data_IF_659086876837
#
_entry.id   IF_659086876837
#
_cell.length_a   1.000
_cell.length_b   1.000
_cell.length_c   1.000
_cell.angle_alpha   90.00
_cell.angle_beta   90.00
_cell.angle_gamma   90.00
#
_symmetry.space_group_name_H-M   'P 1'
#
loop_
_entity.id
_entity.type
_entity.pdbx_description
1 polymer ?
#
# COMPACT_ATOMS: atom_id res chain seq x y z
N UNK A 1 21.97 -41.61 5.53
CA UNK A 1 22.26 -40.63 6.23
C UNK A 1 21.25 -39.61 5.89
N UNK A 2 20.05 -39.42 6.70
CA UNK A 2 18.64 -39.24 6.53
C UNK A 2 18.83 -37.71 7.42
N UNK A 3 19.01 -36.54 7.06
CA UNK A 3 18.96 -35.70 7.76
C UNK A 3 17.06 -35.58 8.37
N UNK A 4 17.07 -35.75 9.34
CA UNK A 4 15.70 -35.79 10.19
C UNK A 4 15.25 -34.31 10.09
N UNK A 5 14.02 -33.84 9.73
CA UNK A 5 13.90 -32.27 9.94
C UNK A 5 12.86 -32.09 11.20
N UNK A 6 13.26 -31.35 11.87
CA UNK A 6 12.45 -31.49 13.66
C UNK A 6 11.43 -30.86 12.93
N UNK A 7 10.45 -31.73 13.86
CA UNK A 7 9.17 -31.39 13.66
C UNK A 7 8.56 -29.97 14.72
N UNK A 8 8.67 -28.88 14.00
CA UNK A 8 8.23 -27.90 14.91
C UNK A 8 6.41 -27.52 15.43
N UNK A 9 6.86 -27.44 16.36
CA UNK A 9 5.39 -27.77 17.29
C UNK A 9 4.29 -26.80 16.82
N UNK A 10 3.22 -27.05 16.21
CA UNK A 10 1.93 -25.95 15.56
C UNK A 10 1.87 -25.42 16.20
N UNK A 11 1.77 -25.13 17.66
CA UNK A 11 0.64 -24.79 18.38
C UNK A 11 1.70 -23.30 19.08
N UNK A 12 3.12 -22.98 18.58
CA UNK A 12 3.70 -21.86 19.08
C UNK A 12 4.05 -20.92 17.93
N UNK A 13 3.85 -21.71 16.73
CA UNK A 13 3.98 -20.60 15.84
C UNK A 13 2.15 -20.04 15.27
N UNK A 14 1.63 -20.47 16.23
CA UNK A 14 -0.12 -20.05 15.88
C UNK A 14 -0.56 -19.20 16.85
N UNK A 15 0.61 -19.25 18.68
CA UNK A 15 0.27 -17.68 19.12
C UNK A 15 1.02 -16.84 18.78
N UNK A 16 2.17 -17.05 18.14
CA UNK A 16 2.61 -16.11 17.70
C UNK A 16 2.61 -15.20 16.62
N UNK A 17 1.58 -15.40 15.74
CA UNK A 17 0.99 -15.05 14.81
C UNK A 17 -0.22 -14.50 15.19
N UNK A 18 -1.02 -15.08 15.95
CA UNK A 18 -2.42 -14.10 16.75
C UNK A 18 -1.63 -12.79 17.32
N UNK A 19 -1.05 -13.08 18.29
CA UNK A 19 0.36 -11.83 19.14
C UNK A 19 0.48 -10.92 18.23
N UNK A 20 1.04 -11.20 16.74
CA UNK A 20 0.97 -10.19 15.52
C UNK A 20 0.26 -9.76 14.78
N UNK A 21 -0.81 -10.41 14.63
CA UNK A 21 -2.09 -9.48 14.20
C UNK A 21 -2.63 -8.13 13.93
N UNK A 22 -2.96 -7.79 12.95
CA UNK A 22 -3.52 -5.92 13.52
C UNK A 22 -4.62 -5.80 14.36
N UNK A 23 -4.19 -5.43 15.53
CA UNK A 23 -5.20 -5.43 16.73
C UNK A 23 -4.68 -3.88 16.85
N UNK A 24 -5.84 -3.80 17.93
CA UNK A 24 -5.99 -2.82 19.08
C UNK A 24 -4.89 -2.81 20.26
N UNK A 25 -4.06 -1.89 20.33
CA UNK A 25 -3.30 -2.16 21.68
C UNK A 25 -3.01 -0.50 22.47
N UNK A 26 -2.40 -0.91 23.64
CA UNK A 26 -2.63 0.15 24.07
C UNK A 26 -1.13 0.66 24.38
N UNK A 27 -0.54 1.72 23.75
CA UNK A 27 0.49 2.36 23.81
C UNK A 27 0.54 3.63 24.95
N UNK A 28 2.10 3.82 25.38
CA UNK A 28 2.22 4.88 26.54
C UNK A 28 3.17 5.98 25.42
N UNK A 29 2.83 7.27 25.18
CA UNK A 29 2.69 8.34 24.25
C UNK A 29 2.54 9.22 25.37
N UNK A 30 4.07 10.07 24.76
CA UNK A 30 4.84 11.49 25.62
C UNK A 30 3.68 12.51 24.71
N UNK A 31 3.10 13.09 25.98
CA UNK A 31 1.81 13.96 25.61
C UNK A 31 3.25 15.36 25.45
N UNK A 32 4.41 15.78 25.48
CA UNK A 32 5.35 16.79 26.03
C UNK A 32 5.78 17.34 24.16
N UNK A 33 5.88 15.95 23.60
CA UNK A 33 6.12 15.68 22.15
C UNK A 33 5.05 15.87 21.01
N UNK A 34 3.58 16.32 21.66
CA UNK A 34 2.68 16.55 21.18
C UNK A 34 2.21 17.71 21.12
N UNK A 35 2.97 18.99 22.35
CA UNK A 35 2.51 20.19 22.42
C UNK A 35 3.13 20.53 21.39
N UNK A 36 2.78 21.66 20.78
CA UNK A 36 3.70 22.32 19.44
C UNK A 36 3.93 23.58 20.35
N UNK A 37 3.83 23.46 21.66
CA UNK A 37 4.31 24.79 22.46
C UNK A 37 5.57 23.95 22.75
N UNK A 38 6.67 23.38 22.64
CA UNK A 38 8.06 23.23 23.42
C UNK A 38 8.51 23.92 23.51
N UNK A 39 8.64 24.82 24.84
CA UNK A 39 9.47 25.34 25.62
C UNK A 39 9.17 27.12 25.68
N UNK A 40 8.25 27.46 25.75
CA UNK A 40 8.25 28.98 25.96
C UNK A 40 8.81 29.73 27.05
N UNK A 41 10.28 29.72 26.42
CA UNK A 41 10.88 30.65 27.07
C UNK A 41 10.16 32.14 27.51
N UNK A 42 9.81 31.98 28.47
CA UNK A 42 8.96 33.43 28.30
C UNK A 42 9.82 34.56 29.62
N UNK A 43 10.76 35.61 28.34
CA UNK A 43 11.71 36.71 29.14
C UNK A 43 12.42 36.33 29.85
N UNK A 44 13.67 36.82 29.41
CA UNK A 44 14.82 36.96 30.64
C UNK A 44 15.20 36.02 31.62
N UNK A 45 14.62 34.93 32.11
CA UNK A 45 14.99 33.95 33.16
C UNK A 45 14.54 33.11 32.66
N UNK A 46 15.30 31.45 33.06
CA UNK A 46 14.87 30.46 32.20
C UNK A 46 13.88 29.62 33.43
N UNK A 47 12.67 29.98 33.56
CA UNK A 47 12.13 29.44 34.35
C UNK A 47 11.00 28.12 33.86
N UNK A 48 11.93 26.97 33.66
CA UNK A 48 11.40 25.78 33.38
C UNK A 48 10.34 25.77 34.27
N UNK A 49 9.22 25.32 33.31
CA UNK A 49 7.71 24.85 33.27
C UNK A 49 8.00 22.84 33.28
N UNK A 50 7.49 22.21 34.41
CA UNK A 50 7.30 20.66 34.26
C UNK A 50 5.80 20.40 34.51
N UNK A 51 5.42 19.96 32.88
CA UNK A 51 3.94 19.66 32.99
C UNK A 51 3.51 17.92 33.79
N UNK A 52 2.79 17.65 34.02
CA UNK A 52 1.93 16.25 34.39
C UNK A 52 0.97 15.84 34.03
N UNK A 53 0.26 14.80 33.89
CA UNK A 53 1.04 13.66 33.61
C UNK A 53 2.03 14.05 31.80
N UNK A 54 3.61 13.75 32.02
CA UNK A 54 4.25 13.61 31.17
C UNK A 54 3.39 12.30 29.96
N UNK A 55 3.16 11.10 29.92
CA UNK A 55 3.27 10.05 29.48
C UNK A 55 1.33 9.67 29.56
N UNK A 56 0.77 9.15 28.33
CA UNK A 56 -0.61 8.49 29.33
C UNK A 56 -0.64 7.45 28.06
N UNK A 57 -1.62 6.34 27.99
CA UNK A 57 -1.78 5.09 27.59
C UNK A 57 -2.91 5.48 26.43
N UNK A 58 -2.62 4.89 25.74
CA UNK A 58 -4.00 4.87 24.59
C UNK A 58 -3.97 4.02 23.56
N UNK A 59 -5.27 3.64 23.43
CA UNK A 59 -5.55 2.39 21.80
C UNK A 59 -4.91 3.02 20.75
N UNK A 60 -3.97 2.63 19.93
CA UNK A 60 -3.46 1.85 18.59
C UNK A 60 -3.35 1.06 18.16
N UNK A 61 -3.02 1.04 16.63
CA UNK A 61 -3.35 0.03 16.05
C UNK A 61 -2.19 -0.01 15.72
N UNK A 62 -1.58 -1.66 15.93
CA UNK A 62 -0.22 -2.00 15.40
C UNK A 62 -0.40 -3.27 14.99
N UNK A 63 0.82 -4.22 14.91
CA UNK A 63 0.54 -5.45 13.87
C UNK A 63 1.05 -5.98 12.36
N UNK A 64 1.10 -6.79 12.19
CA UNK A 64 1.21 -6.90 10.92
C UNK A 64 -0.16 -7.68 10.20
N UNK A 65 0.06 -7.19 8.77
CA UNK A 65 -1.09 -7.72 7.77
C UNK A 65 -0.55 -8.86 6.80
N UNK A 66 -0.22 -10.12 7.24
CA UNK A 66 0.26 -11.06 6.82
C UNK A 66 -1.21 -11.76 6.73
N UNK A 67 -1.21 -12.46 5.22
CA UNK A 67 -1.46 -13.65 5.11
C UNK A 67 -1.34 -14.99 5.39
N UNK A 68 -1.72 -15.90 6.70
CA UNK A 68 -1.62 -16.76 6.75
C UNK A 68 -1.06 -18.37 5.85
N UNK A 69 0.18 -18.50 5.66
CA UNK A 69 0.58 -19.65 5.37
C UNK A 69 1.50 -19.53 3.93
N UNK A 70 1.84 -17.71 3.20
CA UNK A 70 2.41 -17.70 1.96
C UNK A 70 3.16 -16.37 2.19
N UNK A 71 4.14 -16.57 2.42
CA UNK A 71 5.66 -16.01 2.58
C UNK A 71 5.86 -15.35 0.97
N UNK A 72 5.26 -15.13 0.09
CA UNK A 72 5.81 -14.46 -1.40
C UNK A 72 6.64 -12.56 -0.28
N UNK A 73 7.59 -12.56 -0.40
CA UNK A 73 8.39 -11.87 0.33
C UNK A 73 7.64 -9.94 -0.25
N UNK A 74 7.27 -10.12 -1.46
CA UNK A 74 6.80 -9.01 -2.18
C UNK A 74 5.24 -8.84 -1.88
N UNK A 75 4.22 -9.60 -1.17
CA UNK A 75 2.69 -9.73 -0.60
C UNK A 75 3.01 -8.71 0.71
N UNK A 76 4.34 -9.11 1.35
CA UNK A 76 4.35 -8.61 2.57
C UNK A 76 4.03 -6.39 3.27
N UNK A 77 4.38 -6.03 1.89
CA UNK A 77 4.60 -4.22 1.28
C UNK A 77 3.33 -3.97 1.25
N UNK A 78 2.41 -4.80 0.52
CA UNK A 78 0.99 -4.32 0.34
C UNK A 78 0.22 -3.50 1.11
N UNK A 79 0.35 -4.38 2.37
CA UNK A 79 -0.72 -4.18 3.37
C UNK A 79 -0.19 -3.49 4.45
N UNK A 80 -0.90 -2.54 5.11
CA UNK A 80 -0.84 -2.19 6.75
C UNK A 80 -1.62 -1.60 7.62
N UNK A 81 -1.30 -2.18 9.06
CA UNK A 81 -2.64 -2.31 9.72
C UNK A 81 -2.78 -0.31 10.03
N UNK A 82 -4.09 -0.19 9.56
CA UNK A 82 -4.36 1.46 9.75
C UNK A 82 -5.68 1.17 10.89
N UNK A 83 -6.03 2.40 11.61
CA UNK A 83 -7.11 2.36 12.00
C UNK A 83 -8.64 3.04 11.18
N UNK A 84 -9.70 2.17 11.69
CA UNK A 84 -10.81 2.35 10.93
C UNK A 84 -11.65 3.71 11.19
N UNK A 85 -10.99 3.86 12.65
CA UNK A 85 -12.07 5.31 12.85
C UNK A 85 -10.90 5.91 14.15
N UNK A 86 -10.71 6.88 14.71
CA UNK A 86 -9.85 7.76 15.26
C UNK A 86 -10.43 8.90 15.90
N UNK A 87 -10.58 8.75 17.27
CA UNK A 87 -11.40 9.80 18.22
C UNK A 87 -10.34 10.78 18.80
N UNK A 88 -10.67 11.91 18.83
CA UNK A 88 -9.63 12.61 19.33
C UNK A 88 -10.26 13.23 20.55
N UNK A 89 -9.63 12.90 21.98
CA UNK A 89 -10.23 13.13 23.29
C UNK A 89 -8.99 14.42 23.77
N UNK A 90 -9.88 15.25 24.15
CA UNK A 90 -9.09 16.71 25.55
C UNK A 90 -8.13 15.71 26.62
N UNK A 91 -6.71 15.95 27.08
CA UNK A 91 -6.13 15.60 28.53
C UNK A 91 -5.93 16.69 28.42
N UNK A 92 -5.91 17.52 29.74
CA UNK A 92 -5.48 18.44 30.50
C UNK A 92 -4.08 17.72 31.56
N UNK A 93 -3.11 18.91 30.54
CA UNK A 93 -1.75 18.73 31.93
C UNK A 93 -1.86 19.95 32.28
N UNK A 94 -0.76 19.66 33.80
CA UNK A 94 -0.81 20.73 34.90
C UNK A 94 0.49 21.07 34.72
N UNK A 95 1.31 22.18 35.13
CA UNK A 95 2.78 22.55 34.65
C UNK A 95 2.45 23.28 36.37
N UNK A 96 3.99 23.05 36.55
CA UNK A 96 4.51 23.47 37.63
C UNK A 96 5.59 24.53 37.66
N UNK A 97 5.97 25.71 38.18
CA UNK A 97 6.85 26.24 38.16
C UNK A 97 7.57 26.95 39.06
N UNK A 98 8.80 26.91 39.45
CA UNK A 98 9.17 28.22 40.60
C UNK A 98 9.73 29.52 40.22
N UNK A 99 9.76 30.35 40.71
CA UNK A 99 10.47 31.45 40.17
C UNK A 99 11.17 32.02 40.93
N UNK A 100 12.43 32.65 40.69
CA UNK A 100 13.47 33.05 41.50
C UNK A 100 13.37 33.45 43.03
N UNK A 101 11.73 34.27 43.62
CA UNK A 101 11.23 33.88 44.81
C UNK A 101 11.10 32.76 45.48
N UNK A 102 11.09 31.87 44.76
CA UNK A 102 10.52 30.33 45.34
C UNK A 102 9.14 30.06 45.43
N UNK A 103 8.27 30.89 44.84
CA UNK A 103 6.88 30.87 44.70
C UNK A 103 6.12 29.67 43.65
N UNK A 104 5.42 29.02 43.78
CA UNK A 104 4.74 28.19 42.90
C UNK A 104 3.55 28.57 42.36
N UNK A 105 3.85 28.59 40.53
CA UNK A 105 3.06 28.79 40.30
C UNK A 105 2.67 27.61 39.00
N UNK A 106 1.22 27.54 38.87
CA UNK A 106 0.87 26.76 38.07
C UNK A 106 -0.09 27.10 37.04
N UNK A 107 0.46 25.88 35.93
CA UNK A 107 -0.51 26.28 34.32
C UNK A 107 -1.41 25.23 34.39
N UNK A 108 -2.30 25.45 33.59
CA UNK A 108 -2.76 24.41 32.90
C UNK A 108 -3.00 24.25 31.07
N UNK A 109 -2.60 23.07 30.39
CA UNK A 109 -2.75 22.64 29.30
C UNK A 109 -3.83 22.37 28.62
N UNK A 110 -4.63 22.19 27.44
CA UNK A 110 -5.58 21.22 27.10
C UNK A 110 -4.45 20.95 25.53
N UNK A 111 -4.03 19.36 25.39
CA UNK A 111 -4.12 18.33 24.35
C UNK A 111 -4.70 17.69 23.73
N UNK A 112 -4.56 17.67 22.31
CA UNK A 112 -5.60 16.84 21.81
C UNK A 112 -5.35 15.91 21.52
N UNK A 113 -5.70 14.24 22.03
CA UNK A 113 -4.98 13.07 21.74
C UNK A 113 -5.74 12.20 21.07
N UNK A 114 -5.03 11.33 19.88
CA UNK A 114 -5.84 10.45 18.79
C UNK A 114 -5.65 9.05 19.61
N UNK A 115 -7.44 8.93 19.43
CA UNK A 115 -7.81 7.35 20.24
C UNK A 115 -7.95 6.32 19.13
N UNK A 116 -7.57 5.60 18.63
CA UNK A 116 -8.08 4.74 17.37
C UNK A 116 -9.21 3.36 18.42
N UNK A 117 -9.70 3.36 17.13
CA UNK A 117 -11.54 2.66 17.64
C UNK A 117 -11.63 1.65 17.29
N UNK A 118 -10.75 0.84 16.20
CA UNK A 118 -10.85 -0.09 16.21
C UNK A 118 -9.81 -0.05 14.64
N UNK A 119 -9.19 -1.31 14.18
CA UNK A 119 -8.56 -1.82 13.46
C UNK A 119 -8.59 -2.63 11.99
N UNK A 120 -7.84 -2.05 11.27
CA UNK A 120 -8.25 -3.28 10.11
C UNK A 120 -6.69 -2.93 9.06
N UNK A 121 -6.49 -4.19 8.10
CA UNK A 121 -5.62 -4.00 7.40
C UNK A 121 -5.95 -3.62 6.00
N UNK A 122 -5.05 -2.43 5.02
CA UNK A 122 -5.66 -1.41 4.43
C UNK A 122 -4.52 -1.86 3.14
N UNK A 123 -4.30 -1.69 1.74
CA UNK A 123 -3.74 -1.53 1.03
C UNK A 123 -3.35 0.19 1.30
N UNK A 124 -1.42 -0.20 1.44
CA UNK A 124 -0.78 0.76 1.44
C UNK A 124 -0.74 2.18 0.95
N UNK A 125 -0.90 1.79 -0.06
CA UNK A 125 -1.50 2.72 -1.58
C UNK A 125 -2.61 2.16 -1.98
N UNK A 126 -3.60 3.30 -2.70
CA UNK A 126 -4.56 3.04 -3.27
C UNK A 126 -3.99 3.98 -4.32
N UNK A 127 -3.09 3.50 -5.15
CA UNK A 127 -3.27 4.24 -6.50
C UNK A 127 -4.03 4.12 -8.03
N UNK A 128 -4.29 4.96 -7.88
CA UNK A 128 -5.16 5.18 -9.51
C UNK A 128 -4.18 4.53 -10.08
N UNK A 129 -4.79 3.42 -11.39
CA UNK A 129 -4.51 2.25 -11.92
C UNK A 129 -4.38 3.49 -13.16
N UNK A 130 -3.42 3.32 -14.34
CA UNK A 130 -2.88 3.92 -15.24
C UNK A 130 -3.61 3.42 -16.19
N UNK A 131 -4.56 2.28 -16.36
CA UNK A 131 -5.10 1.45 -17.66
C UNK A 131 -6.73 2.21 -16.75
N UNK A 132 -7.30 2.73 -17.88
CA UNK A 132 -8.91 2.90 -17.55
C UNK A 132 -9.75 1.38 -17.50
N UNK A 133 -9.22 0.53 -18.08
CA UNK A 133 -9.85 -0.86 -18.58
C UNK A 133 -9.38 -1.50 -17.00
N UNK A 134 -8.70 -1.42 -16.14
CA UNK A 134 -8.04 -1.41 -14.82
C UNK A 134 -9.17 -1.30 -13.85
N UNK A 135 -9.39 -1.84 -12.82
CA UNK A 135 -9.97 -0.93 -11.30
C UNK A 135 -8.97 -1.75 -10.06
N UNK A 136 -8.77 -1.11 -9.14
CA UNK A 136 -8.12 -1.42 -7.87
C UNK A 136 -8.90 -2.18 -6.74
N UNK A 137 -8.31 -3.47 -6.93
CA UNK A 137 -9.13 -3.90 -5.91
C UNK A 137 -8.19 -3.94 -4.16
N UNK A 138 -8.83 -3.76 -3.64
CA UNK A 138 -8.36 -3.85 -1.92
C UNK A 138 -7.98 -4.88 -1.33
N UNK A 139 -9.03 -6.31 -1.96
CA UNK A 139 -8.42 -7.56 -1.57
C UNK A 139 -6.80 -8.34 -1.96
N UNK A 140 -6.05 -7.88 -3.16
CA UNK A 140 -5.27 -8.05 -3.37
C UNK A 140 -3.97 -6.88 -4.15
N UNK A 141 -4.76 -5.48 -3.38
CA UNK A 141 -4.15 -4.54 -3.60
C UNK A 141 -3.36 -4.40 -4.87
N UNK A 142 -3.96 -5.03 -5.98
CA UNK A 142 -3.08 -4.86 -7.16
C UNK A 142 -4.43 -4.09 -8.48
N UNK A 143 -4.11 -3.54 -9.27
CA UNK A 143 -4.82 -3.05 -10.24
C UNK A 143 -5.12 -4.32 -11.16
N UNK A 144 -6.34 -4.88 -11.42
CA UNK A 144 -6.70 -6.12 -12.18
C UNK A 144 -7.49 -5.39 -12.78
N UNK A 145 -8.13 -6.29 -13.96
CA UNK A 145 -9.16 -6.14 -15.19
C UNK A 145 -10.23 -6.20 -14.54
N UNK A 146 -10.85 -4.96 -14.97
CA UNK A 146 -12.21 -4.89 -15.39
C UNK A 146 -12.82 -6.24 -14.99
N UNK A 147 -14.08 -6.80 -14.09
CA UNK A 147 -14.89 -7.58 -14.13
C UNK A 147 -15.43 -7.66 -15.57
N UNK A 148 -16.13 -6.72 -16.06
CA UNK A 148 -17.05 -6.39 -17.21
C UNK A 148 -16.23 -6.84 -18.57
N UNK A 149 -15.14 -7.03 -18.55
CA UNK A 149 -14.26 -7.30 -19.60
C UNK A 149 -13.97 -8.85 -19.66
N UNK A 150 -14.08 -9.67 -18.73
CA UNK A 150 -13.82 -10.56 -18.59
C UNK A 150 -14.46 -11.66 -19.80
N UNK A 151 -15.34 -11.39 -20.79
CA UNK A 151 -16.29 -11.95 -22.13
C UNK A 151 -14.74 -12.27 -23.07
N UNK A 152 -14.21 -10.19 -22.89
CA UNK A 152 -13.22 -10.26 -24.36
C UNK A 152 -11.98 -11.11 -23.71
N UNK A 153 -11.75 -11.03 -22.34
CA UNK A 153 -10.66 -12.08 -22.40
C UNK A 153 -10.76 -13.39 -22.80
N UNK A 154 -12.04 -14.16 -22.31
CA UNK A 154 -12.44 -15.18 -22.66
C UNK A 154 -12.74 -15.46 -24.55
N UNK A 155 -12.67 -14.35 -25.09
CA UNK A 155 -13.12 -14.54 -26.18
C UNK A 155 -11.51 -14.36 -26.77
N UNK A 156 -10.70 -13.70 -26.34
CA UNK A 156 -9.26 -13.48 -26.41
C UNK A 156 -8.57 -14.92 -26.57
N UNK A 157 -9.24 -15.69 -26.02
CA UNK A 157 -8.38 -17.17 -25.62
C UNK A 157 -8.81 -17.73 -26.62
N UNK A 158 -9.66 -17.87 -27.54
CA UNK A 158 -9.89 -18.50 -28.33
C UNK A 158 -9.92 -17.88 -29.84
N UNK A 159 -9.54 -16.84 -29.63
CA UNK A 159 -8.39 -16.29 -31.62
C UNK A 159 -7.71 -17.24 -31.90
N UNK A 160 -7.80 -17.55 -32.52
CA UNK A 160 -6.09 -18.06 -33.47
C UNK A 160 -5.73 -17.17 -34.96
N UNK A 161 -4.75 -16.85 -35.12
CA UNK A 161 -3.64 -16.09 -35.96
C UNK A 161 -2.66 -17.17 -36.66
N UNK A 162 -2.53 -16.16 -37.65
CA UNK A 162 -1.85 -16.81 -38.73
C UNK A 162 -0.12 -17.56 -38.01
N UNK A 163 -0.16 -16.33 -36.87
CA UNK A 163 1.36 -16.64 -36.34
C UNK A 163 1.46 -17.11 -34.66
N UNK A 164 -0.05 -18.16 -34.59
CA UNK A 164 -1.01 -18.77 -33.26
C UNK A 164 -1.29 -18.02 -32.69
N UNK A 165 -1.87 -18.43 -31.58
CA UNK A 165 -2.98 -18.26 -30.57
C UNK A 165 -2.82 -16.77 -29.74
N UNK A 166 -3.59 -15.80 -30.15
CA UNK A 166 -3.90 -14.06 -29.63
C UNK A 166 -3.62 -14.75 -27.59
N UNK A 167 -2.85 -13.97 -26.90
CA UNK A 167 -3.04 -13.87 -25.56
C UNK A 167 -3.67 -12.76 -24.89
N UNK A 168 -4.02 -12.66 -23.65
CA UNK A 168 -4.50 -11.66 -22.84
C UNK A 168 -3.40 -10.53 -21.96
N UNK A 169 -3.24 -9.97 -22.40
CA UNK A 169 -2.41 -8.98 -21.34
C UNK A 169 -2.61 -8.85 -20.13
N UNK A 170 -2.65 -9.23 -19.19
CA UNK A 170 -3.06 -8.24 -17.87
C UNK A 170 -3.05 -7.36 -17.46
N UNK A 171 -1.89 -6.70 -17.90
CA UNK A 171 -1.21 -5.43 -17.73
C UNK A 171 -1.79 -4.12 -18.50
N UNK A 172 -2.12 -4.42 -19.58
CA UNK A 172 -2.86 -3.68 -20.40
C UNK A 172 -4.40 -3.85 -20.79
N UNK A 173 -5.02 -5.01 -20.22
CA UNK A 173 -6.38 -5.88 -20.53
C UNK A 173 -6.93 -5.82 -21.39
N UNK A 174 -6.30 -6.55 -22.47
CA UNK A 174 -6.54 -6.36 -23.98
C UNK A 174 -5.88 -7.23 -24.76
N UNK A 175 -6.34 -8.23 -25.89
CA UNK A 175 -6.20 -9.10 -26.20
C UNK A 175 -5.32 -8.60 -27.47
N UNK A 176 -3.89 -9.03 -27.45
CA UNK A 176 -2.48 -9.37 -27.78
C UNK A 176 -2.13 -10.43 -28.95
N UNK A 177 -1.23 -10.32 -30.23
CA UNK A 177 -0.84 -10.39 -31.00
C UNK A 177 0.30 -12.12 -30.57
N UNK A 178 0.55 -12.49 -31.02
CA UNK A 178 1.40 -13.50 -30.28
C UNK A 178 2.81 -13.04 -30.49
N UNK A 179 3.41 -12.17 -31.17
CA UNK A 179 4.65 -12.08 -31.61
C UNK A 179 4.84 -10.73 -30.00
N UNK A 180 3.73 -9.94 -29.13
CA UNK A 180 4.02 -9.15 -28.08
C UNK A 180 4.37 -10.17 -26.98
N UNK A 181 4.20 -11.29 -26.76
CA UNK A 181 4.47 -12.70 -25.91
C UNK A 181 5.39 -12.49 -24.70
N UNK A 182 6.60 -12.78 -25.47
CA UNK A 182 8.13 -12.52 -25.26
C UNK A 182 8.05 -11.04 -24.51
N UNK A 183 8.10 -9.84 -25.14
CA UNK A 183 7.84 -8.38 -24.37
C UNK A 183 6.97 -8.99 -23.03
N UNK A 184 5.91 -9.32 -22.88
CA UNK A 184 5.17 -9.64 -21.85
C UNK A 184 5.27 -10.23 -20.85
N UNK A 185 5.94 -11.57 -21.11
CA UNK A 185 6.57 -12.60 -20.16
C UNK A 185 7.61 -11.87 -19.25
N UNK A 186 8.66 -10.95 -20.26
CA UNK A 186 9.76 -10.57 -19.59
C UNK A 186 9.81 -9.49 -19.12
N UNK A 187 8.36 -8.70 -18.91
CA UNK A 187 8.07 -7.59 -18.53
C UNK A 187 8.94 -6.44 -19.08
N UNK A 188 8.99 -6.57 -20.91
CA UNK A 188 9.93 -5.51 -21.37
C UNK A 188 9.23 -4.68 -21.95
N UNK A 189 9.58 -2.62 -22.09
CA UNK A 189 9.15 -2.06 -22.84
C UNK A 189 8.60 -2.24 -24.53
N UNK A 190 7.62 -2.56 -24.41
CA UNK A 190 7.08 -3.37 -25.87
C UNK A 190 7.72 -2.45 -27.39
N UNK A 191 8.58 -3.36 -27.93
CA UNK A 191 8.82 -2.75 -28.89
C UNK A 191 8.07 -2.12 -29.98
N UNK A 192 7.95 -0.79 -30.92
CA UNK A 192 7.46 -0.26 -31.76
C UNK A 192 6.78 -1.51 -32.54
N UNK A 193 5.75 -0.87 -33.23
CA UNK A 193 5.05 -1.94 -34.41
C UNK A 193 5.47 -2.10 -35.55
N UNK A 194 6.64 -1.05 -36.11
CA UNK A 194 7.54 -1.12 -36.80
C UNK A 194 9.02 -2.48 -36.64
N UNK A 195 9.19 -2.87 -35.46
CA UNK A 195 9.93 -3.47 -35.34
C UNK A 195 8.96 -5.59 -35.49
N UNK A 196 8.05 -5.23 -35.43
CA UNK A 196 7.35 -6.61 -35.62
C UNK A 196 7.40 -7.18 -37.32
N UNK A 197 7.54 -5.98 -37.93
CA UNK A 197 6.87 -5.89 -39.54
C UNK A 197 7.92 -5.44 -40.01
N UNK A 198 8.16 -6.02 -41.67
CA UNK A 198 9.25 -5.12 -42.03
C UNK A 198 9.15 -4.01 -42.50
N UNK A 199 10.15 -3.08 -43.14
CA UNK A 199 9.63 -2.07 -43.56
C UNK A 199 9.24 -1.56 -44.47
N UNK A 200 7.95 -0.27 -44.09
CA UNK A 200 6.92 0.05 -45.23
C UNK A 200 5.72 -1.17 -44.46
N UNK A 201 5.62 -1.65 -43.91
CA UNK A 201 4.31 -2.48 -43.31
C UNK A 201 4.13 -2.04 -41.62
N UNK A 202 2.76 -1.62 -41.33
CA UNK A 202 2.48 -1.75 -40.37
C UNK A 202 1.40 -3.08 -39.11
N UNK A 203 1.64 -3.11 -38.06
CA UNK A 203 0.75 -4.45 -37.81
C UNK A 203 -0.46 -4.25 -38.09
N UNK A 204 -1.53 -5.27 -38.56
CA UNK A 204 -2.77 -5.05 -37.67
C UNK A 204 -3.14 -5.80 -37.07
N UNK A 205 -3.85 -5.42 -35.89
CA UNK A 205 -3.84 -6.06 -34.40
C UNK A 205 -4.94 -7.01 -34.61
N UNK A 206 -6.00 -6.99 -35.40
CA UNK A 206 -6.96 -7.81 -35.54
C UNK A 206 -6.74 -9.51 -36.06
N UNK A 207 -5.98 -9.28 -37.18
CA UNK A 207 -5.52 -10.94 -37.48
C UNK A 207 -4.02 -10.96 -37.19
N UNK A 208 -3.29 -9.99 -36.88
CA UNK A 208 -1.77 -10.15 -36.31
C UNK A 208 -0.91 -10.20 -37.25
N UNK A 209 -1.27 -9.33 -38.50
CA UNK A 209 -0.50 -9.46 -40.03
C UNK A 209 0.16 -8.35 -40.37
N UNK A 210 1.05 -8.42 -41.14
CA UNK A 210 1.93 -6.99 -41.24
C UNK A 210 1.11 -6.40 -42.37
N UNK A 211 0.69 -5.24 -43.29
CA UNK A 211 -0.18 -4.64 -44.15
C UNK A 211 1.15 -3.71 -44.51
N UNK A 212 1.31 -3.42 -46.00
CA UNK A 212 2.06 -2.57 -46.47
C UNK A 212 1.15 -1.23 -46.24
N UNK A 213 2.09 -0.07 -46.11
CA UNK A 213 1.46 1.57 -45.70
C UNK A 213 0.82 1.47 -47.16
N UNK A 214 -0.26 1.77 -47.50
CA UNK A 214 -0.21 2.60 -49.22
C UNK A 214 -0.24 3.88 -49.02
N UNK A 215 1.04 4.64 -49.52
CA UNK A 215 1.26 5.59 -49.87
C UNK A 215 0.33 6.29 -50.20
N UNK A 216 -0.28 6.90 -49.50
CA UNK A 216 -1.17 8.14 -50.20
C UNK A 216 -0.92 9.07 -50.65
N UNK A 217 -0.24 9.13 -51.67
CA UNK A 217 0.21 10.28 -52.46
C UNK A 217 -0.80 11.22 -52.40
N UNK A 218 -0.89 12.10 -51.42
CA UNK A 218 -1.70 13.28 -51.92
C UNK A 218 -1.31 13.95 -52.91
N UNK A 219 -1.69 14.07 -54.14
CA UNK A 219 -1.30 14.78 -55.19
C UNK A 219 -2.54 16.06 -55.50
#
# INVERSE_FOLDING_TARGET
MTYGQPMMNANSDQLLYEQSSCSLEYQTIDLDSLSSQSNHSYGGGQTWIHYYPRCIRVPRCIGCCSKRGQINFDDWNERQCRPINVQYKTVIQTGQSIDHNGMKKLFRRKIQVAYHTGCQCQCRQNPRCQNIRQKFYDDSCRCECRPEIATERFECSKRLTIHGHMFWDNDRCECRCPQFYYAYIHHLNPMPSDTYCPSGHYLQLNNCRCIRQKNNIIL
#
